data_IF_730619589870
#
_entry.id   IF_730619589870
#
_cell.length_a   1.000
_cell.length_b   1.000
_cell.length_c   1.000
_cell.angle_alpha   90.00
_cell.angle_beta   90.00
_cell.angle_gamma   90.00
#
_symmetry.space_group_name_H-M   'P 1'
#
loop_
_entity.id
_entity.type
_entity.pdbx_description
1 polymer ?
#
# COMPACT_ATOMS: atom_id res chain seq x y z
N UNK A 1 5.80 -21.10 -5.66
CA UNK A 1 6.70 -21.45 -5.19
C UNK A 1 7.00 -21.73 -3.72
N UNK A 2 7.60 -22.78 -4.09
CA UNK A 2 7.81 -23.68 -2.79
C UNK A 2 8.23 -23.85 -1.21
N UNK A 3 7.95 -22.75 -0.85
CA UNK A 3 8.12 -22.51 0.56
C UNK A 3 7.49 -23.01 1.86
N UNK A 4 6.45 -23.62 1.62
CA UNK A 4 5.25 -24.45 2.39
C UNK A 4 6.27 -25.25 3.60
N UNK A 5 7.36 -26.04 2.73
CA UNK A 5 7.39 -27.24 3.57
C UNK A 5 8.73 -27.35 4.65
N UNK A 6 9.20 -25.87 4.27
CA UNK A 6 10.20 -25.23 5.17
C UNK A 6 9.58 -24.61 6.53
N UNK A 7 8.26 -23.93 6.01
CA UNK A 7 7.55 -23.07 7.14
C UNK A 7 7.14 -23.73 7.76
N UNK A 8 6.31 -24.97 7.58
CA UNK A 8 5.81 -26.08 8.14
C UNK A 8 6.88 -26.69 9.77
N UNK A 9 8.04 -26.57 9.07
CA UNK A 9 9.10 -27.41 9.73
C UNK A 9 9.69 -26.51 10.82
N UNK A 10 9.38 -25.21 10.51
CA UNK A 10 9.57 -24.40 11.02
C UNK A 10 8.83 -24.05 12.63
N UNK A 11 7.61 -24.29 12.45
CA UNK A 11 6.34 -24.28 12.99
C UNK A 11 6.50 -25.55 13.75
N UNK A 12 6.77 -26.35 13.70
CA UNK A 12 7.56 -27.48 15.17
C UNK A 12 7.82 -27.43 16.06
N UNK A 13 8.85 -26.41 16.07
CA UNK A 13 9.41 -26.19 17.21
C UNK A 13 8.44 -25.15 18.25
N UNK A 14 8.32 -25.08 19.50
CA UNK A 14 7.31 -24.54 20.31
C UNK A 14 8.21 -22.95 20.56
N UNK A 15 9.30 -23.06 20.77
CA UNK A 15 10.25 -21.50 20.73
C UNK A 15 10.42 -20.42 20.46
N UNK A 16 10.41 -21.53 18.76
CA UNK A 16 10.33 -20.81 17.83
C UNK A 16 9.05 -20.33 17.20
N UNK A 17 7.79 -21.21 17.02
CA UNK A 17 6.56 -21.06 16.90
C UNK A 17 5.92 -19.82 17.39
N UNK A 18 5.85 -19.82 19.07
CA UNK A 18 5.35 -18.38 19.59
C UNK A 18 5.90 -17.15 19.03
N UNK A 19 7.52 -17.05 18.76
CA UNK A 19 7.84 -15.93 18.08
C UNK A 19 7.65 -15.30 17.05
N UNK A 20 7.67 -16.70 15.80
CA UNK A 20 6.87 -16.16 14.71
C UNK A 20 5.64 -15.85 14.73
N UNK A 21 4.97 -16.64 15.35
CA UNK A 21 3.19 -16.24 15.27
C UNK A 21 3.19 -15.29 15.97
N UNK A 22 3.91 -14.41 16.91
CA UNK A 22 3.62 -13.29 17.26
C UNK A 22 3.99 -12.10 16.66
N UNK A 23 5.11 -12.72 15.87
CA UNK A 23 5.41 -11.55 14.43
C UNK A 23 4.28 -11.45 13.14
N UNK A 24 3.66 -12.71 13.07
CA UNK A 24 2.64 -12.97 11.84
C UNK A 24 1.79 -12.14 12.52
N UNK A 25 1.13 -11.97 13.82
CA UNK A 25 0.37 -11.40 14.65
C UNK A 25 0.51 -9.79 14.07
N UNK A 26 1.49 -9.47 14.63
CA UNK A 26 1.65 -8.29 14.53
C UNK A 26 1.24 -7.72 12.89
N UNK A 27 2.51 -8.78 12.21
CA UNK A 27 2.05 -8.50 10.66
C UNK A 27 0.86 -8.36 9.84
N UNK A 28 0.03 -9.05 10.81
CA UNK A 28 -1.48 -9.06 10.52
C UNK A 28 -2.32 -7.78 10.81
N UNK A 29 -2.13 -7.62 11.70
CA UNK A 29 -2.80 -6.32 12.60
C UNK A 29 -2.50 -5.02 11.35
N UNK A 30 -0.64 -4.72 10.95
CA UNK A 30 -0.73 -3.72 10.29
C UNK A 30 -1.19 -4.34 9.28
N UNK A 31 -1.04 -4.92 8.69
CA UNK A 31 -1.51 -4.92 7.24
C UNK A 31 -3.28 -4.81 6.80
N UNK A 32 -3.67 -5.16 8.10
CA UNK A 32 -5.25 -4.83 8.17
C UNK A 32 -5.54 -3.52 8.71
N UNK A 33 -4.95 -2.99 9.43
CA UNK A 33 -4.54 -1.19 9.26
C UNK A 33 -4.66 -0.76 7.96
N UNK A 34 -3.67 -0.84 7.47
CA UNK A 34 -3.47 0.28 5.98
C UNK A 34 -4.50 -0.39 5.36
N UNK A 35 -5.00 -1.31 5.08
CA UNK A 35 -6.38 -1.77 4.01
C UNK A 35 -7.58 -0.74 4.88
N UNK A 36 -7.40 -0.61 6.06
CA UNK A 36 -8.86 0.11 6.41
C UNK A 36 -8.33 1.37 6.49
N UNK A 37 -7.04 1.51 6.34
CA UNK A 37 -6.87 3.36 5.88
C UNK A 37 -7.11 3.63 4.74
N UNK A 38 -6.40 2.86 3.50
CA UNK A 38 -6.97 3.28 2.22
C UNK A 38 -8.47 2.85 2.19
N UNK A 39 -9.08 2.20 2.11
CA UNK A 39 -10.63 2.06 2.28
C UNK A 39 -11.36 2.96 2.77
N UNK A 40 -10.70 3.60 3.88
CA UNK A 40 -11.41 4.97 4.44
C UNK A 40 -11.35 5.97 3.47
N UNK A 41 -9.71 6.25 2.96
CA UNK A 41 -9.17 7.30 2.03
C UNK A 41 -9.89 7.47 0.75
N UNK A 42 -10.35 6.43 0.34
CA UNK A 42 -11.01 5.58 -1.13
C UNK A 42 -12.81 6.32 -0.91
N UNK A 43 -12.98 5.90 0.23
CA UNK A 43 -14.59 6.70 0.53
C UNK A 43 -14.98 7.98 0.55
N UNK A 44 -13.49 8.55 1.20
CA UNK A 44 -13.26 10.19 1.42
C UNK A 44 -13.83 10.75 0.07
N UNK A 45 -13.21 10.31 -1.07
CA UNK A 45 -12.78 10.93 -2.51
C UNK A 45 -14.56 10.35 -2.94
N UNK A 46 -14.88 8.99 -2.83
CA UNK A 46 -16.03 9.44 -3.53
C UNK A 46 -17.12 9.79 -2.89
N UNK A 47 -17.26 10.72 -1.33
CA UNK A 47 -18.34 11.11 -0.78
C UNK A 47 -17.76 12.52 -0.52
N UNK A 48 -16.92 13.39 -0.96
CA UNK A 48 -17.10 14.79 -0.81
C UNK A 48 -17.33 15.18 -2.25
N UNK A 49 -17.74 14.97 -3.69
CA UNK A 49 -18.25 15.56 -4.36
C UNK A 49 -19.95 15.30 -4.09
N UNK A 50 -19.89 14.20 -3.34
CA UNK A 50 -21.72 14.45 -3.40
C UNK A 50 -21.93 15.50 -2.12
N UNK A 51 -21.29 15.26 -1.26
CA UNK A 51 -21.22 16.31 0.23
C UNK A 51 -21.26 17.84 -0.67
N UNK A 52 -20.59 17.85 -1.26
CA UNK A 52 -20.13 19.43 -1.89
C UNK A 52 -21.76 19.82 -2.87
N UNK A 53 -22.04 18.86 -3.70
CA UNK A 53 -23.15 19.25 -4.31
C UNK A 53 -24.68 19.24 -3.31
N UNK A 54 -24.90 18.40 -2.54
CA UNK A 54 -25.77 18.25 -1.61
C UNK A 54 -25.28 19.95 -0.39
N UNK A 55 -24.19 20.42 -0.69
CA UNK A 55 -24.12 21.41 0.18
C UNK A 55 -24.75 22.72 -0.93
N UNK A 56 -24.14 22.96 -2.12
CA UNK A 56 -24.78 23.90 -2.66
C UNK A 56 -26.46 24.19 -3.34
N UNK A 57 -26.73 22.66 -3.19
CA UNK A 57 -28.25 22.14 -2.96
C UNK A 57 -29.08 23.15 -1.98
N UNK A 58 -28.46 22.66 -0.66
CA UNK A 58 -28.91 23.30 0.54
C UNK A 58 -29.07 25.08 0.55
N UNK A 59 -27.46 25.38 -0.29
CA UNK A 59 -27.48 27.16 -0.17
C UNK A 59 -28.27 27.49 -1.19
N UNK A 60 -29.14 26.54 -2.22
CA UNK A 60 -29.63 27.67 -3.15
C UNK A 60 -28.75 28.46 -4.17
N UNK A 61 -27.36 27.77 -4.43
CA UNK A 61 -26.74 28.44 -5.48
C UNK A 61 -27.08 28.43 -6.72
N UNK A 62 -27.21 29.17 -7.59
CA UNK A 62 -27.63 29.34 -9.05
C UNK A 62 -27.20 28.14 -10.04
N UNK A 63 -25.58 28.37 -9.86
CA UNK A 63 -24.69 27.72 -10.56
C UNK A 63 -24.71 26.16 -9.83
N UNK A 64 -24.88 24.97 -9.63
CA UNK A 64 -24.67 23.78 -9.11
C UNK A 64 -23.50 23.32 -10.09
N UNK A 65 -22.13 23.34 -9.50
CA UNK A 65 -20.94 22.80 -10.16
C UNK A 65 -21.06 21.21 -9.62
N UNK A 66 -21.24 20.37 -10.77
CA UNK A 66 -21.16 18.86 -10.77
C UNK A 66 -19.65 18.56 -10.77
N UNK A 67 -19.14 18.25 -9.55
CA UNK A 67 -17.62 17.68 -9.58
C UNK A 67 -17.40 16.12 -9.57
N UNK A 68 -17.15 15.76 -10.66
CA UNK A 68 -16.27 14.31 -10.57
C UNK A 68 -15.34 13.75 -9.38
N UNK A 69 -15.34 12.80 -8.94
CA UNK A 69 -14.08 12.38 -7.88
C UNK A 69 -12.83 12.55 -8.05
N UNK A 70 -12.56 12.42 -9.88
CA UNK A 70 -11.21 13.03 -9.73
C UNK A 70 -11.47 14.17 -10.97
N UNK A 71 -10.55 15.41 -10.87
CA UNK A 71 -10.38 16.50 -11.63
C UNK A 71 -9.98 15.53 -13.18
N UNK A 72 -11.22 15.14 -14.13
CA UNK A 72 -10.18 14.86 -15.17
C UNK A 72 -11.07 15.61 -16.18
N UNK A 73 -10.38 15.73 -17.79
CA UNK A 73 -10.87 16.60 -18.72
C UNK A 73 -11.37 15.24 -19.63
N UNK A 74 -12.39 15.43 -20.00
CA UNK A 74 -13.38 14.49 -20.83
C UNK A 74 -13.39 15.23 -22.55
N UNK A 75 -13.15 14.49 -23.41
CA UNK A 75 -13.35 15.32 -24.51
C UNK A 75 -14.63 15.48 -24.98
N UNK A 76 -15.89 14.88 -24.24
CA UNK A 76 -16.78 15.25 -24.83
C UNK A 76 -17.74 16.04 -23.28
N UNK A 77 -19.06 16.84 -23.75
CA UNK A 77 -19.27 17.84 -22.82
C UNK A 77 -20.52 16.98 -21.75
N UNK A 78 -19.81 17.16 -20.66
CA UNK A 78 -20.60 16.42 -19.48
C UNK A 78 -21.59 17.45 -18.99
N UNK A 79 -22.96 17.10 -19.26
CA UNK A 79 -23.70 18.21 -18.80
C UNK A 79 -24.35 17.86 -17.40
N UNK A 80 -24.39 18.92 -16.92
CA UNK A 80 -25.19 18.96 -15.43
C UNK A 80 -26.33 18.23 -15.05
N UNK A 81 -26.22 17.18 -14.16
CA UNK A 81 -27.37 16.53 -13.42
C UNK A 81 -27.68 14.99 -15.29
N UNK A 82 -27.00 15.47 -16.16
CA UNK A 82 -27.09 14.27 -16.99
C UNK A 82 -27.29 12.72 -16.94
N UNK A 83 -27.93 11.96 -17.51
CA UNK A 83 -27.80 10.57 -17.49
C UNK A 83 -26.26 10.44 -17.85
N UNK A 84 -25.36 11.04 -18.57
CA UNK A 84 -24.38 10.54 -18.77
C UNK A 84 -23.23 11.16 -17.95
N UNK A 85 -23.42 12.07 -16.98
CA UNK A 85 -22.60 12.32 -15.52
C UNK A 85 -22.87 10.85 -15.02
N UNK A 86 -24.38 10.22 -15.02
CA UNK A 86 -24.17 9.39 -13.43
C UNK A 86 -23.07 7.95 -14.04
N UNK A 87 -23.59 7.92 -15.40
CA UNK A 87 -22.43 6.87 -16.09
C UNK A 87 -20.83 7.07 -15.75
N UNK A 88 -20.51 8.31 -15.96
CA UNK A 88 -18.86 8.55 -15.14
C UNK A 88 -19.08 8.74 -14.03
N UNK A 89 -19.92 8.65 -13.37
CA UNK A 89 -19.61 9.21 -11.90
C UNK A 89 -19.51 7.19 -11.49
N UNK A 90 -20.35 6.61 -11.96
CA UNK A 90 -20.16 5.10 -11.47
C UNK A 90 -18.92 4.10 -12.44
N UNK A 91 -18.97 5.18 -13.07
CA UNK A 91 -17.71 4.35 -13.75
C UNK A 91 -16.63 4.69 -13.27
N UNK A 92 -16.39 5.65 -12.49
CA UNK A 92 -14.76 6.41 -11.73
C UNK A 92 -15.06 5.78 -10.42
N UNK A 93 -16.05 5.55 -9.81
CA UNK A 93 -16.28 4.72 -8.50
C UNK A 93 -15.63 3.06 -8.73
N UNK A 94 -15.88 2.63 -10.15
CA UNK A 94 -15.44 0.93 -10.13
C UNK A 94 -13.91 1.31 -10.70
N UNK A 95 -13.85 2.48 -10.82
CA UNK A 95 -12.26 2.32 -11.67
C UNK A 95 -11.20 2.53 -10.26
N UNK A 96 -11.87 3.44 -9.39
CA UNK A 96 -11.64 3.69 -8.16
C UNK A 96 -10.92 2.12 -7.50
N UNK A 97 -12.38 1.35 -6.96
CA UNK A 97 -12.30 0.41 -6.51
C UNK A 97 -11.90 -1.17 -6.73
N UNK A 98 -11.45 -0.55 -8.38
CA UNK A 98 -10.55 -1.73 -9.33
C UNK A 98 -9.08 -1.21 -8.48
N UNK A 99 -9.05 -0.19 -8.62
CA UNK A 99 -7.24 0.28 -8.28
C UNK A 99 -6.95 0.17 -7.02
N UNK A 100 -7.52 -0.08 -5.81
CA UNK A 100 -8.04 -0.04 -4.96
C UNK A 100 -7.88 -1.36 -4.01
N UNK A 101 -8.52 -2.69 -4.79
CA UNK A 101 -8.26 -3.61 -4.37
C UNK A 101 -7.13 -4.43 -4.92
N UNK A 102 -6.29 -3.81 -6.23
CA UNK A 102 -5.00 -4.03 -6.70
C UNK A 102 -4.06 -3.83 -5.82
N UNK A 103 -4.09 -2.40 -5.48
CA UNK A 103 -3.61 -2.09 -4.50
C UNK A 103 -2.90 -3.04 -2.87
N UNK A 104 -4.59 -3.24 -2.47
CA UNK A 104 -4.71 -3.65 -1.02
C UNK A 104 -4.21 -5.08 -1.17
N UNK A 105 -4.03 -5.90 -2.54
CA UNK A 105 -3.38 -7.70 -2.69
C UNK A 105 -2.14 -7.20 -3.05
N UNK A 106 -1.69 -6.28 -3.58
CA UNK A 106 -0.32 -6.58 -4.22
C UNK A 106 0.62 -6.15 -2.69
N UNK A 107 0.13 -4.94 -1.82
CA UNK A 107 1.20 -4.48 -0.93
C UNK A 107 1.25 -5.80 0.40
N UNK A 108 -0.08 -6.38 1.02
CA UNK A 108 0.27 -7.32 1.80
C UNK A 108 0.68 -7.96 1.37
N UNK A 109 0.85 -9.25 -0.28
CA UNK A 109 1.77 -10.01 -0.32
C UNK A 109 3.10 -9.77 -0.54
N UNK A 110 3.60 -8.32 -0.90
CA UNK A 110 5.29 -8.04 -1.20
C UNK A 110 5.91 -7.93 0.87
N UNK A 111 4.71 -7.66 1.32
CA UNK A 111 5.39 -7.68 2.95
C UNK A 111 5.55 -8.71 3.63
N UNK A 112 4.56 -9.55 3.33
CA UNK A 112 4.54 -11.14 3.64
C UNK A 112 5.54 -11.40 3.07
N UNK A 113 6.29 -11.55 1.87
CA UNK A 113 7.48 -12.30 1.12
C UNK A 113 8.77 -11.67 2.17
N UNK A 114 8.78 -10.09 2.19
CA UNK A 114 10.02 -9.95 3.36
C UNK A 114 9.66 -10.26 4.43
N UNK A 115 8.42 -10.23 5.38
CA UNK A 115 8.58 -11.03 6.62
C UNK A 115 9.27 -12.52 6.80
N UNK A 116 8.79 -13.13 5.75
CA UNK A 116 9.34 -14.76 5.46
C UNK A 116 10.50 -15.08 4.97
N UNK A 117 11.25 -14.01 4.09
CA UNK A 117 12.85 -14.02 4.18
C UNK A 117 13.43 -13.43 5.71
N UNK A 118 13.16 -12.17 6.23
CA UNK A 118 13.98 -11.53 7.21
C UNK A 118 13.53 -13.17 8.80
N UNK A 119 12.55 -13.90 8.73
CA UNK A 119 12.43 -14.32 9.40
C UNK A 119 13.49 -15.97 9.25
N UNK A 120 13.35 -15.96 7.87
CA UNK A 120 14.45 -17.21 7.87
C UNK A 120 15.96 -16.72 7.60
N UNK A 121 16.37 -15.55 7.69
CA UNK A 121 17.84 -15.08 7.91
C UNK A 121 17.93 -14.81 9.22
N UNK A 122 17.32 -14.30 10.16
CA UNK A 122 16.66 -14.61 11.75
C UNK A 122 17.45 -15.87 12.30
N UNK A 123 16.57 -16.97 11.86
CA UNK A 123 16.58 -17.89 11.99
C UNK A 123 17.84 -18.45 11.87
N UNK A 124 18.85 -18.27 10.35
CA UNK A 124 19.78 -19.24 9.89
C UNK A 124 20.85 -18.36 10.67
N UNK A 125 20.44 -17.03 11.46
CA UNK A 125 21.82 -16.37 11.90
C UNK A 125 21.61 -16.87 13.18
N UNK A 126 20.65 -17.29 14.19
CA UNK A 126 20.45 -17.73 15.31
C UNK A 126 21.54 -19.50 15.24
N UNK A 127 21.18 -20.57 14.28
CA UNK A 127 21.77 -21.57 14.31
C UNK A 127 22.77 -21.55 14.37
N UNK A 128 23.29 -20.23 13.24
CA UNK A 128 24.84 -20.22 13.10
C UNK A 128 25.63 -19.86 14.03
N UNK A 129 25.00 -18.93 14.92
CA UNK A 129 25.55 -18.37 16.43
C UNK A 129 26.19 -19.67 17.22
N UNK A 130 24.80 -21.09 17.28
CA UNK A 130 25.20 -22.00 17.89
C UNK A 130 25.77 -23.50 17.54
N UNK A 131 26.33 -22.71 16.46
CA UNK A 131 27.12 -24.24 15.72
C UNK A 131 28.74 -24.20 16.31
N UNK A 132 29.03 -25.01 16.93
CA UNK A 132 30.50 -25.13 17.39
C UNK A 132 31.47 -25.77 16.29
N UNK A 133 32.40 -25.34 16.46
CA UNK A 133 33.48 -25.28 15.53
C UNK A 133 33.27 -26.92 14.76
N UNK A 134 33.24 -27.83 15.15
CA UNK A 134 33.70 -28.96 15.35
C UNK A 134 32.25 -29.93 13.91
N UNK A 135 31.05 -29.16 14.01
CA UNK A 135 30.09 -29.71 13.36
C UNK A 135 29.86 -29.04 11.63
N UNK A 136 30.93 -29.53 10.69
CA UNK A 136 31.20 -28.94 9.74
C UNK A 136 29.67 -29.35 8.72
N UNK A 137 29.38 -30.24 8.83
CA UNK A 137 28.01 -30.69 8.14
C UNK A 137 27.06 -29.73 8.36
N UNK A 138 26.86 -29.64 9.49
CA UNK A 138 25.66 -28.61 10.05
C UNK A 138 25.94 -26.99 9.25
N UNK A 139 27.08 -26.22 9.34
CA UNK A 139 27.73 -25.51 8.39
C UNK A 139 27.48 -25.12 7.27
N UNK A 140 27.81 -26.51 6.93
CA UNK A 140 27.79 -26.60 5.02
C UNK A 140 26.07 -26.47 4.81
N UNK A 141 25.44 -27.14 5.61
CA UNK A 141 23.80 -26.90 5.34
C UNK A 141 23.28 -25.43 5.10
N UNK A 142 23.59 -25.19 6.89
CA UNK A 142 23.50 -23.39 6.90
C UNK A 142 23.99 -22.55 5.44
N UNK A 143 25.48 -22.58 5.04
CA UNK A 143 25.97 -21.79 4.00
C UNK A 143 25.01 -22.31 2.86
N UNK A 144 24.14 -23.30 2.41
CA UNK A 144 23.36 -23.92 1.09
C UNK A 144 22.65 -23.55 1.20
N UNK A 145 21.86 -22.98 2.37
CA UNK A 145 20.46 -22.42 2.94
C UNK A 145 20.74 -21.01 2.64
N UNK A 146 21.56 -20.57 3.01
CA UNK A 146 21.80 -18.76 3.13
C UNK A 146 21.84 -18.81 1.38
N UNK A 147 22.87 -18.87 1.07
CA UNK A 147 22.87 -18.74 -0.49
C UNK A 147 21.62 -19.34 -1.51
N UNK A 148 20.75 -20.35 -1.02
CA UNK A 148 19.68 -20.52 -1.81
C UNK A 148 18.62 -18.98 -1.56
N UNK A 149 18.69 -18.60 -0.04
CA UNK A 149 17.87 -17.68 0.13
C UNK A 149 18.15 -16.24 -0.36
N UNK A 150 19.62 -16.02 -0.52
CA UNK A 150 20.06 -14.92 -1.26
C UNK A 150 19.84 -15.03 -2.68
N UNK A 151 19.62 -16.11 -3.24
CA UNK A 151 19.29 -16.34 -5.02
C UNK A 151 17.87 -15.76 -4.87
N UNK A 152 16.95 -16.44 -3.75
CA UNK A 152 15.76 -15.92 -3.61
C UNK A 152 15.11 -14.33 -3.77
N UNK A 153 15.96 -13.64 -2.67
CA UNK A 153 16.07 -12.16 -2.14
C UNK A 153 16.60 -11.66 -3.55
N UNK A 154 17.63 -11.87 -4.06
CA UNK A 154 18.03 -11.05 -5.91
C UNK A 154 16.76 -11.00 -6.75
N UNK A 155 15.99 -12.14 -7.09
CA UNK A 155 14.54 -12.66 -7.76
C UNK A 155 13.78 -11.72 -7.33
N UNK A 156 13.56 -11.23 -5.85
CA UNK A 156 12.41 -10.62 -5.50
C UNK A 156 13.03 -9.22 -5.65
N UNK A 157 14.17 -8.75 -5.38
CA UNK A 157 14.39 -7.40 -5.33
C UNK A 157 14.86 -7.38 -7.28
N UNK A 158 14.79 -8.38 -7.99
CA UNK A 158 14.59 -7.70 -9.08
C UNK A 158 13.63 -7.61 -9.98
N UNK A 159 12.42 -8.00 -9.20
CA UNK A 159 10.95 -7.81 -9.80
C UNK A 159 10.57 -6.67 -8.66
N UNK A 160 10.45 -6.22 -7.54
CA UNK A 160 9.91 -5.56 -6.49
C UNK A 160 11.15 -3.72 -6.43
N UNK A 161 12.02 -3.88 -6.85
CA UNK A 161 12.92 -3.37 -6.58
C UNK A 161 12.83 -2.18 -8.24
N UNK A 162 12.56 -1.74 -8.92
CA UNK A 162 11.86 -0.81 -9.72
C UNK A 162 10.72 -0.39 -9.05
N UNK A 163 9.60 -1.40 -8.90
CA UNK A 163 8.36 -1.03 -8.54
C UNK A 163 8.68 -0.01 -7.19
N UNK A 164 9.17 -0.50 -6.39
CA UNK A 164 9.33 0.72 -5.24
C UNK A 164 9.96 1.74 -5.22
N UNK A 165 11.33 1.79 -6.07
CA UNK A 165 11.68 2.60 -6.99
C UNK A 165 11.12 3.92 -7.18
N UNK A 166 9.71 3.45 -8.45
CA UNK A 166 8.76 4.09 -8.93
C UNK A 166 8.06 4.48 -7.93
N UNK A 167 7.42 3.90 -6.75
CA UNK A 167 6.60 4.34 -5.88
C UNK A 167 7.23 5.43 -4.92
N UNK A 168 8.20 5.34 -4.78
CA UNK A 168 9.18 6.58 -4.07
C UNK A 168 9.29 7.98 -4.70
N UNK A 169 9.73 7.16 -5.97
CA UNK A 169 9.77 8.73 -6.83
C UNK A 169 8.60 9.12 -6.75
N UNK A 170 7.48 8.62 -7.26
CA UNK A 170 5.94 9.41 -7.44
C UNK A 170 5.74 10.13 -5.78
N UNK A 171 5.62 9.31 -4.92
CA UNK A 171 5.22 9.97 -3.44
C UNK A 171 6.20 11.06 -3.14
N UNK A 172 7.11 10.99 -3.65
CA UNK A 172 8.07 12.19 -3.06
C UNK A 172 7.34 13.52 -4.57
N UNK A 173 6.95 13.11 -5.62
CA UNK A 173 6.61 14.48 -6.10
C UNK A 173 5.45 14.57 -5.97
N UNK A 174 4.82 13.71 -5.23
CA UNK A 174 2.92 13.89 -4.93
C UNK A 174 3.08 14.82 -3.59
N UNK A 175 4.29 14.55 -2.47
CA UNK A 175 4.07 15.46 -1.39
C UNK A 175 4.81 16.66 -1.32
N UNK A 176 5.73 17.31 -2.49
CA UNK A 176 6.14 17.76 -2.85
C UNK A 176 5.08 19.08 -3.37
N UNK A 177 4.24 18.67 -4.26
CA UNK A 177 2.92 19.27 -4.82
C UNK A 177 1.95 19.42 -3.65
N UNK A 178 1.81 18.74 -2.99
CA UNK A 178 1.16 19.14 -1.92
C UNK A 178 1.18 20.40 -0.82
N UNK A 179 2.64 20.01 -0.02
CA UNK A 179 3.38 21.29 0.19
C UNK A 179 2.56 22.76 -0.75
N UNK A 180 3.21 22.51 -1.88
CA UNK A 180 2.93 23.64 -2.70
C UNK A 180 1.65 24.12 -2.49
N UNK A 181 0.95 22.69 -2.87
CA UNK A 181 -0.46 23.38 -2.77
C UNK A 181 -0.99 24.21 -1.54
N UNK A 182 -0.78 23.23 -0.71
CA UNK A 182 -1.17 23.85 1.04
C UNK A 182 -0.57 25.39 1.56
N UNK A 183 0.85 25.87 0.44
CA UNK A 183 1.26 27.18 0.95
C UNK A 183 0.43 28.32 0.13
N UNK A 184 0.05 27.86 -1.09
CA UNK A 184 -0.67 28.47 -2.25
C UNK A 184 -2.43 29.07 -1.36
N UNK A 185 -2.92 27.91 -0.92
CA UNK A 185 -4.21 28.23 -0.54
C UNK A 185 -3.86 29.32 1.13
N UNK A 186 -2.55 28.86 2.03
CA UNK A 186 -2.81 29.66 3.04
C UNK A 186 -2.47 31.32 2.28
N UNK A 187 -1.91 31.11 1.36
CA UNK A 187 -0.93 32.53 0.77
C UNK A 187 -2.77 33.55 0.26
N UNK A 188 -4.03 32.44 -0.51
CA UNK A 188 -4.69 33.10 -0.39
C UNK A 188 -5.87 33.79 0.68
N UNK A 189 -5.22 33.02 1.92
CA UNK A 189 -6.88 33.27 2.93
C UNK A 189 -6.00 34.65 3.76
N UNK A 190 -4.21 34.80 3.94
CA UNK A 190 -3.80 35.99 3.97
C UNK A 190 -3.99 37.45 3.52
N UNK A 191 -4.04 36.86 1.67
CA UNK A 191 -4.46 38.38 1.27
C UNK A 191 -5.80 38.54 1.42
N UNK A 192 -6.73 37.69 1.03
CA UNK A 192 -8.01 37.88 1.85
C UNK A 192 -8.92 38.58 3.25
N UNK A 193 -7.57 38.36 4.00
CA UNK A 193 -7.46 38.83 5.71
C UNK A 193 -6.69 40.34 5.62
N UNK A 194 -6.48 41.03 4.75
CA UNK A 194 -5.70 42.31 5.03
C UNK A 194 -6.93 42.74 4.49
N UNK A 195 -7.56 43.75 5.81
CA UNK A 195 -8.66 45.01 5.10
C UNK A 195 -7.86 45.84 4.24
#
# INVERSE_FOLDING_TARGET
MHLDPYFDKMLSNPNLKDSVLDGVATFRCLSWAVAAFVFISGNVYILAPIIFIIYQYAHHVESIKYLLPYPGVYPWPISPNGFLYKCHYIYEIFATFSLFSLTSSIEPLFSLYSFQMIGQMREMTYRLAQIDNTNERQLRKCVLQYTTLMKCRNILQKIYGPIILWMMGTNAIILCALIFQLTQVRSIRYIKRIP
#
